data_IF_883235993905
#
_entry.id   IF_883235993905
#
_cell.length_a   1.000
_cell.length_b   1.000
_cell.length_c   1.000
_cell.angle_alpha   90.00
_cell.angle_beta   90.00
_cell.angle_gamma   90.00
#
_symmetry.space_group_name_H-M   'P 1'
#
loop_
_entity.id
_entity.type
_entity.pdbx_description
1 polymer ?
#
# COMPACT_ATOMS: atom_id res chain seq x y z
N UNK A 1 26.44 29.79 26.06
CA UNK A 1 24.87 29.39 25.76
C UNK A 1 24.85 27.87 24.43
N UNK A 2 24.91 26.87 24.89
CA UNK A 2 24.98 25.89 24.33
C UNK A 2 23.87 25.17 23.81
N UNK A 3 23.75 25.46 22.22
CA UNK A 3 22.83 24.91 21.34
C UNK A 3 22.49 23.61 21.34
N UNK A 4 22.14 22.90 21.52
CA UNK A 4 21.22 21.30 21.20
C UNK A 4 21.94 20.99 19.73
N UNK A 5 22.77 19.92 19.46
CA UNK A 5 23.11 19.29 18.62
C UNK A 5 22.12 19.22 17.43
N UNK A 6 22.28 19.16 16.10
CA UNK A 6 21.27 18.63 15.54
C UNK A 6 20.69 17.11 15.43
N UNK A 7 21.10 15.89 16.10
CA UNK A 7 21.37 15.16 16.23
C UNK A 7 20.36 14.81 17.39
N UNK A 8 20.70 15.77 18.80
CA UNK A 8 19.65 15.58 19.97
C UNK A 8 18.32 15.73 19.45
N UNK A 9 17.78 17.41 18.27
CA UNK A 9 16.96 17.74 18.19
C UNK A 9 15.72 16.16 17.59
N UNK A 10 16.43 15.74 16.52
CA UNK A 10 15.77 14.24 15.75
C UNK A 10 15.59 13.48 17.47
N UNK A 11 16.40 13.42 18.16
CA UNK A 11 16.00 12.22 18.97
C UNK A 11 15.09 12.70 19.75
N UNK A 12 14.71 14.12 20.70
CA UNK A 12 13.63 14.40 21.04
C UNK A 12 12.30 15.04 20.30
N UNK A 13 12.42 14.66 18.80
CA UNK A 13 11.12 14.40 18.21
C UNK A 13 10.79 12.96 18.31
N UNK A 14 11.59 12.20 18.19
CA UNK A 14 11.20 11.16 17.76
C UNK A 14 10.40 10.02 19.25
N UNK A 15 11.07 10.82 20.19
CA UNK A 15 10.87 10.67 21.74
C UNK A 15 9.34 11.11 21.97
N UNK A 16 9.08 12.16 21.45
CA UNK A 16 7.87 12.73 21.60
C UNK A 16 6.92 12.05 20.68
N UNK A 17 7.08 11.75 19.28
CA UNK A 17 6.55 10.87 18.81
C UNK A 17 6.13 9.34 19.22
N UNK A 18 6.78 9.06 19.90
CA UNK A 18 6.72 7.86 20.87
C UNK A 18 5.55 7.99 21.87
N UNK A 19 5.82 9.26 22.73
CA UNK A 19 5.18 9.39 23.59
C UNK A 19 3.34 9.71 23.32
N UNK A 20 3.62 10.44 22.12
CA UNK A 20 1.90 10.42 21.55
C UNK A 20 1.48 9.04 21.01
N UNK A 21 2.19 8.33 20.53
CA UNK A 21 1.52 6.75 20.59
C UNK A 21 0.93 6.27 21.26
N UNK A 22 1.90 6.16 22.46
CA UNK A 22 1.70 5.27 23.51
C UNK A 22 0.51 6.09 24.46
N UNK A 23 0.15 7.26 24.06
CA UNK A 23 -0.64 7.58 24.89
C UNK A 23 -2.25 7.34 24.36
N UNK A 24 -2.18 7.17 22.80
CA UNK A 24 -3.44 6.48 22.00
C UNK A 24 -3.64 5.30 22.61
N UNK A 25 -2.86 4.10 22.98
CA UNK A 25 -3.39 2.78 23.86
C UNK A 25 -3.63 2.79 25.08
N UNK A 26 -5.01 2.99 25.20
CA UNK A 26 -5.31 2.42 26.64
C UNK A 26 -5.27 1.43 26.40
N UNK A 27 -4.72 0.75 27.81
CA UNK A 27 -5.08 -0.35 27.71
C UNK A 27 -6.00 -1.23 27.68
N UNK A 28 -6.76 -2.35 26.56
CA UNK A 28 -7.71 -3.32 27.20
C UNK A 28 -7.65 -3.43 28.40
N UNK A 29 -8.94 -3.57 29.16
CA UNK A 29 -9.48 -4.25 30.53
C UNK A 29 -9.66 -5.47 30.49
N UNK A 30 -9.32 -6.19 31.13
CA UNK A 30 -8.91 -8.09 31.52
C UNK A 30 -10.78 -8.19 31.42
N UNK A 31 -11.18 -9.02 30.61
CA UNK A 31 -12.34 -9.94 30.44
C UNK A 31 -12.22 -10.04 32.37
N UNK A 32 -14.20 -10.60 32.53
CA UNK A 32 -14.16 -11.32 33.91
C UNK A 32 -14.45 -12.81 34.10
N UNK A 33 -13.28 -13.74 35.02
CA UNK A 33 -13.50 -14.65 35.23
C UNK A 33 -14.56 -15.14 36.01
N UNK A 34 -15.41 -16.01 35.44
CA UNK A 34 -16.67 -16.56 36.55
C UNK A 34 -16.25 -17.74 36.79
N UNK A 35 -15.89 -18.01 37.92
CA UNK A 35 -16.04 -19.29 38.46
C UNK A 35 -16.92 -19.92 39.18
N UNK A 36 -18.01 -21.09 38.98
CA UNK A 36 -18.89 -21.40 39.23
C UNK A 36 -18.37 -23.47 40.07
N UNK A 37 -17.94 -22.88 41.17
CA UNK A 37 -18.11 -24.16 42.09
C UNK A 37 -19.47 -24.86 42.29
N UNK A 38 -19.46 -26.18 42.12
CA UNK A 38 -19.28 -27.55 43.34
C UNK A 38 -19.66 -29.00 42.84
N UNK A 39 -19.51 -29.67 44.00
CA UNK A 39 -18.81 -31.27 43.63
C UNK A 39 -20.33 -31.99 43.50
N UNK A 40 -19.81 -33.46 42.88
CA UNK A 40 -19.45 -34.73 43.93
C UNK A 40 -19.22 -35.86 42.87
N UNK A 41 -18.70 -36.69 43.46
CA UNK A 41 -18.12 -38.09 42.91
C UNK A 41 -18.59 -39.47 42.56
N UNK A 42 -18.55 -39.80 41.50
CA UNK A 42 -18.31 -41.63 41.49
C UNK A 42 -17.61 -41.96 40.70
N UNK A 43 -16.38 -43.03 40.79
CA UNK A 43 -15.28 -43.86 39.76
C UNK A 43 -16.27 -45.18 38.76
N UNK A 44 -15.27 -45.31 37.88
CA UNK A 44 -15.61 -45.70 36.54
C UNK A 44 -15.67 -46.75 35.97
N UNK A 45 -17.04 -47.35 35.19
CA UNK A 45 -17.15 -48.39 34.54
C UNK A 45 -16.49 -48.63 33.30
N UNK A 46 -15.79 -49.90 33.34
CA UNK A 46 -14.73 -50.31 32.20
C UNK A 46 -15.22 -50.36 30.89
N UNK A 47 -15.22 -49.81 30.10
CA UNK A 47 -15.39 -49.80 28.52
C UNK A 47 -14.41 -50.59 27.96
N UNK A 48 -14.86 -52.07 26.79
CA UNK A 48 -14.18 -53.15 26.37
C UNK A 48 -12.97 -51.79 24.93
N UNK A 49 -11.81 -52.23 24.86
CA UNK A 49 -11.38 -51.45 23.75
C UNK A 49 -11.71 -51.80 22.66
N UNK A 50 -11.90 -50.47 21.45
CA UNK A 50 -12.27 -50.81 20.10
C UNK A 50 -10.90 -51.42 19.39
N UNK A 51 -10.95 -52.28 18.76
CA UNK A 51 -9.95 -53.14 17.88
C UNK A 51 -9.41 -51.83 16.80
N UNK A 52 -7.85 -51.80 16.89
CA UNK A 52 -7.07 -51.43 15.53
C UNK A 52 -7.51 -51.75 14.23
N UNK A 53 -7.89 -50.16 13.74
CA UNK A 53 -7.95 -50.22 12.27
C UNK A 53 -6.83 -50.13 11.42
N UNK A 54 -7.36 -51.13 10.38
CA UNK A 54 -5.74 -51.25 9.44
C UNK A 54 -5.53 -49.88 9.07
N UNK A 55 -4.30 -49.57 9.04
CA UNK A 55 -3.87 -48.19 8.07
C UNK A 55 -4.39 -48.00 6.48
N UNK A 56 -4.56 -47.11 6.06
CA UNK A 56 -4.63 -46.10 4.76
C UNK A 56 -3.69 -46.64 4.13
N UNK A 57 -3.42 -47.15 2.75
CA UNK A 57 -2.15 -46.65 1.63
C UNK A 57 -1.99 -45.57 1.55
N UNK A 58 -0.54 -45.35 1.38
CA UNK A 58 -0.08 -43.94 1.08
C UNK A 58 -1.45 -43.80 -0.42
N UNK A 59 -1.80 -42.66 -0.57
CA UNK A 59 -1.85 -41.81 -1.57
C UNK A 59 -0.85 -41.31 -2.48
N UNK A 60 -0.57 -41.19 -3.88
CA UNK A 60 0.47 -41.23 -4.32
C UNK A 60 0.50 -38.98 -4.05
N UNK A 61 1.51 -38.97 -3.62
CA UNK A 61 1.75 -37.45 -3.73
C UNK A 61 0.96 -36.06 -4.91
N UNK A 62 0.42 -35.00 -5.08
CA UNK A 62 0.46 -34.29 -5.90
C UNK A 62 1.49 -33.93 -6.56
N UNK A 63 1.77 -33.83 -7.80
CA UNK A 63 2.72 -33.32 -8.34
C UNK A 63 2.91 -31.84 -7.96
N UNK A 64 3.88 -31.54 -7.23
CA UNK A 64 3.99 -30.02 -7.05
C UNK A 64 4.02 -29.34 -8.31
N UNK A 65 2.66 -28.15 -7.95
CA UNK A 65 2.88 -27.28 -9.35
C UNK A 65 4.14 -26.55 -9.22
N UNK A 66 4.71 -26.22 -11.04
CA UNK A 66 5.76 -25.57 -11.00
C UNK A 66 5.85 -24.23 -10.50
N UNK A 67 7.58 -24.18 -9.80
CA UNK A 67 7.52 -23.30 -8.77
C UNK A 67 7.79 -21.79 -9.41
N UNK A 68 6.95 -21.10 -9.12
CA UNK A 68 6.54 -19.73 -9.62
C UNK A 68 7.63 -18.72 -9.86
N UNK A 69 7.35 -18.32 -11.49
CA UNK A 69 8.78 -17.63 -11.14
C UNK A 69 9.20 -16.98 -10.19
N UNK A 70 10.54 -16.40 -10.21
CA UNK A 70 10.67 -15.89 -9.42
C UNK A 70 10.52 -14.76 -8.57
N UNK A 71 10.08 -14.51 -7.88
CA UNK A 71 9.29 -12.92 -7.77
C UNK A 71 10.13 -11.82 -7.27
N UNK A 72 11.21 -12.03 -7.80
CA UNK A 72 12.30 -10.69 -8.31
C UNK A 72 12.04 -10.40 -10.08
N UNK A 73 12.16 -11.24 -10.80
CA UNK A 73 11.69 -11.30 -12.03
C UNK A 73 10.49 -10.75 -12.19
N UNK A 74 9.09 -11.15 -11.75
CA UNK A 74 7.96 -10.41 -11.96
C UNK A 74 8.06 -8.99 -11.56
N UNK A 75 8.63 -8.59 -10.21
CA UNK A 75 8.42 -7.05 -9.67
C UNK A 75 9.25 -6.47 -10.47
N UNK A 76 10.49 -6.98 -11.24
CA UNK A 76 11.26 -6.52 -12.08
C UNK A 76 10.47 -5.83 -13.64
N UNK A 77 9.75 -7.02 -14.10
CA UNK A 77 8.88 -6.85 -15.16
C UNK A 77 7.74 -5.78 -14.73
N UNK A 78 7.18 -5.63 -13.50
CA UNK A 78 6.53 -4.62 -13.26
C UNK A 78 7.29 -3.01 -13.47
N UNK A 79 7.98 -2.82 -12.82
CA UNK A 79 8.34 -1.82 -12.76
C UNK A 79 9.77 -1.06 -13.81
N UNK A 80 10.11 -2.46 -14.35
CA UNK A 80 11.02 -2.36 -15.60
C UNK A 80 9.93 -2.26 -17.44
N UNK A 81 8.99 -1.93 -16.83
CA UNK A 81 7.75 -2.09 -18.49
C UNK A 81 8.20 -0.85 -18.47
N UNK A 82 9.34 -1.05 -19.38
CA UNK A 82 10.22 0.23 -19.91
C UNK A 82 9.13 0.33 -21.05
N UNK A 83 9.47 2.09 -21.15
CA UNK A 83 9.04 2.99 -22.05
C UNK A 83 9.06 2.30 -23.67
N UNK A 84 8.51 0.96 -23.84
CA UNK A 84 8.86 0.09 -25.32
C UNK A 84 10.27 0.62 -25.50
N UNK A 85 11.21 -0.66 -24.96
CA UNK A 85 12.56 -0.79 -25.47
C UNK A 85 13.67 -0.13 -25.63
N UNK A 86 14.66 -1.18 -25.79
CA UNK A 86 15.79 -0.12 -26.00
C UNK A 86 16.73 0.82 -26.66
N UNK A 87 15.41 1.09 -27.54
CA UNK A 87 15.78 1.59 -28.82
C UNK A 87 15.37 2.90 -29.42
N UNK A 88 14.13 3.46 -28.42
CA UNK A 88 13.36 4.54 -28.89
C UNK A 88 14.19 5.17 -27.07
N UNK A 89 14.35 6.60 -27.99
CA UNK A 89 14.84 7.56 -27.10
C UNK A 89 13.37 7.58 -26.24
N UNK A 90 14.03 7.77 -24.90
CA UNK A 90 12.71 8.23 -23.67
C UNK A 90 12.03 9.48 -24.23
N UNK A 91 10.70 9.03 -24.31
CA UNK A 91 9.50 10.12 -24.44
C UNK A 91 9.91 11.54 -23.59
N UNK A 92 9.97 13.01 -24.10
CA UNK A 92 9.99 14.00 -23.65
C UNK A 92 9.76 14.23 -22.25
N UNK A 93 10.71 14.55 -21.36
CA UNK A 93 10.17 14.27 -19.83
C UNK A 93 10.20 16.03 -19.46
N UNK A 94 8.49 15.71 -19.29
CA UNK A 94 7.30 16.57 -18.54
C UNK A 94 7.68 16.63 -17.36
N UNK A 95 8.63 17.70 -16.28
CA UNK A 95 8.79 17.94 -15.13
C UNK A 95 8.00 19.33 -15.21
N UNK A 96 7.31 19.32 -13.90
CA UNK A 96 6.49 19.48 -13.02
C UNK A 96 7.83 20.33 -11.82
N UNK A 97 8.13 21.08 -12.06
CA UNK A 97 9.63 21.31 -11.63
C UNK A 97 10.61 20.64 -11.38
N UNK A 98 10.91 19.74 -10.06
CA UNK A 98 11.77 18.41 -9.66
C UNK A 98 10.74 17.35 -10.06
N UNK A 99 9.42 17.36 -10.11
CA UNK A 99 9.04 16.02 -10.29
C UNK A 99 8.38 15.85 -11.52
N UNK A 100 8.46 14.50 -11.50
CA UNK A 100 8.03 13.78 -12.69
C UNK A 100 7.26 12.71 -12.31
N UNK A 101 5.91 12.71 -13.34
CA UNK A 101 4.39 11.60 -13.19
C UNK A 101 4.28 10.67 -14.27
N UNK A 102 4.28 9.98 -13.88
CA UNK A 102 4.18 8.73 -15.49
C UNK A 102 3.02 7.55 -14.95
N UNK A 103 2.15 7.48 -16.03
CA UNK A 103 1.39 5.98 -16.20
C UNK A 103 2.45 5.01 -16.53
N UNK A 104 2.53 3.65 -16.01
CA UNK A 104 3.44 2.53 -16.61
C UNK A 104 2.37 2.13 -17.53
N UNK A 105 2.62 1.92 -18.68
CA UNK A 105 2.36 1.39 -20.31
C UNK A 105 1.85 2.61 -20.96
N UNK A 106 1.35 3.81 -20.29
CA UNK A 106 1.52 4.88 -21.28
C UNK A 106 2.06 6.15 -21.45
N UNK A 107 3.27 6.45 -20.70
CA UNK A 107 3.44 7.55 -20.65
C UNK A 107 3.71 8.82 -19.69
N UNK A 108 4.35 9.66 -19.74
CA UNK A 108 4.54 10.91 -18.53
C UNK A 108 2.70 11.52 -18.79
N UNK A 109 1.98 11.78 -17.42
CA UNK A 109 1.08 12.55 -17.55
C UNK A 109 1.22 14.03 -17.32
N UNK A 110 -0.09 14.38 -17.64
CA UNK A 110 -0.41 15.91 -16.96
C UNK A 110 -0.65 15.87 -15.53
N UNK A 111 -0.46 17.04 -14.85
CA UNK A 111 -0.92 16.80 -13.91
C UNK A 111 -1.96 17.89 -13.48
N UNK A 112 -3.19 17.20 -12.66
CA UNK A 112 -4.35 18.53 -12.53
C UNK A 112 -4.97 19.10 -13.53
N UNK A 113 -5.04 18.54 -14.71
CA UNK A 113 -5.76 17.88 -15.87
C UNK A 113 -6.99 17.42 -16.53
N UNK A 114 -7.22 16.99 -15.16
CA UNK A 114 -8.45 15.71 -15.02
C UNK A 114 -7.84 13.97 -15.91
N UNK A 115 -9.22 13.40 -15.80
CA UNK A 115 -8.42 11.79 -16.31
C UNK A 115 -7.82 11.94 -17.43
N UNK A 116 -6.72 10.65 -17.26
CA UNK A 116 -6.45 10.17 -18.70
C UNK A 116 -7.11 8.44 -18.84
N UNK A 117 -7.41 8.38 -20.29
CA UNK A 117 -7.98 6.78 -20.38
C UNK A 117 -6.91 5.88 -20.80
N UNK A 118 -6.97 5.17 -19.93
CA UNK A 118 -6.19 3.96 -20.23
C UNK A 118 -6.71 2.41 -20.35
N UNK A 119 -6.25 1.57 -20.79
CA UNK A 119 -6.60 0.10 -20.78
C UNK A 119 -5.57 -0.93 -21.13
N UNK A 120 -5.70 -2.18 -20.37
CA UNK A 120 -4.55 -3.47 -20.14
C UNK A 120 -5.48 -4.41 -20.03
N UNK A 121 -4.87 -5.60 -19.55
CA UNK A 121 -5.52 -6.68 -20.10
C UNK A 121 -6.64 -7.09 -18.92
N UNK A 122 -6.60 -6.72 -17.48
CA UNK A 122 -7.02 -6.55 -16.51
C UNK A 122 -8.50 -5.16 -16.11
N UNK A 123 -8.12 -3.96 -16.72
CA UNK A 123 -8.96 -3.07 -16.64
C UNK A 123 -8.94 -2.22 -17.74
N UNK A 124 -10.05 -1.44 -17.88
CA UNK A 124 -10.37 -0.20 -18.94
C UNK A 124 -10.80 0.68 -17.76
N UNK A 125 -10.60 1.77 -17.98
CA UNK A 125 -11.06 3.26 -17.71
C UNK A 125 -9.55 4.32 -17.71
N UNK A 126 -10.26 5.21 -16.24
CA UNK A 126 -9.13 6.26 -15.86
C UNK A 126 -8.44 6.20 -15.43
N UNK A 127 -7.64 7.09 -14.56
CA UNK A 127 -6.67 7.55 -13.95
C UNK A 127 -6.81 8.95 -13.42
N UNK A 128 -6.68 9.92 -12.92
CA UNK A 128 -6.60 11.63 -12.23
C UNK A 128 -5.41 11.55 -11.03
N UNK A 129 -4.54 11.68 -11.53
CA UNK A 129 -3.69 12.39 -10.64
C UNK A 129 -3.68 13.88 -10.23
N UNK A 130 -4.27 14.10 -9.19
CA UNK A 130 -3.77 15.66 -8.37
C UNK A 130 -2.94 15.74 -7.50
N UNK A 131 -2.02 16.55 -7.97
CA UNK A 131 -0.74 16.95 -6.93
C UNK A 131 -0.74 18.06 -6.42
N UNK A 132 -0.41 18.59 -4.92
CA UNK A 132 -0.96 20.26 -4.65
C UNK A 132 0.62 20.81 -4.65
N UNK A 133 0.49 22.18 -5.41
CA UNK A 133 1.63 22.86 -5.91
C UNK A 133 2.27 22.30 -6.47
N UNK A 134 2.47 21.44 -7.62
CA UNK A 134 3.11 20.83 -8.16
C UNK A 134 3.02 21.87 -9.88
N UNK A 135 4.95 22.39 -9.83
CA UNK A 135 5.24 23.84 -10.46
C UNK A 135 4.97 23.60 -12.02
N UNK A 136 3.73 24.36 -12.63
CA UNK A 136 3.40 24.58 -13.87
C UNK A 136 1.97 23.72 -14.03
N UNK A 137 1.67 23.37 -13.27
CA UNK A 137 0.39 22.41 -13.21
C UNK A 137 -0.55 23.23 -12.97
N UNK A 138 -1.82 23.72 -13.19
CA UNK A 138 -2.92 24.70 -12.76
C UNK A 138 -3.09 24.18 -11.38
N UNK A 139 -3.88 24.96 -10.84
CA UNK A 139 -4.76 25.16 -9.53
C UNK A 139 -5.95 24.39 -9.33
N UNK A 140 -6.17 23.50 -8.75
CA UNK A 140 -7.82 22.97 -8.11
C UNK A 140 -8.20 23.79 -7.08
N UNK A 141 -9.53 23.35 -6.80
CA UNK A 141 -10.51 23.85 -6.19
C UNK A 141 -10.46 22.50 -4.99
N UNK A 142 -10.41 21.59 -5.50
CA UNK A 142 -10.35 20.48 -4.70
C UNK A 142 -9.56 20.58 -3.70
N UNK A 143 -8.13 21.41 -3.56
CA UNK A 143 -7.44 21.39 -2.39
C UNK A 143 -8.18 22.47 -1.32
N UNK A 144 -9.60 23.10 -1.41
CA UNK A 144 -10.07 23.82 -0.76
C UNK A 144 -10.44 23.47 0.57
N UNK A 145 -10.01 24.06 1.82
CA UNK A 145 -10.42 23.55 2.99
C UNK A 145 -9.95 22.07 3.63
N UNK A 146 -9.18 21.54 2.67
CA UNK A 146 -8.86 20.31 3.07
C UNK A 146 -7.12 20.08 3.52
N UNK A 147 -6.61 19.47 4.04
CA UNK A 147 -4.92 19.04 4.23
C UNK A 147 -4.35 18.38 3.52
N UNK A 148 -4.87 17.70 2.63
CA UNK A 148 -4.33 16.15 1.68
C UNK A 148 -3.72 17.38 0.45
N UNK A 149 -2.52 16.72 0.40
CA UNK A 149 -1.55 16.93 -0.97
C UNK A 149 -1.42 16.51 -1.76
N UNK A 150 -2.02 15.08 -2.32
CA UNK A 150 -2.25 14.45 -3.41
C UNK A 150 -3.44 13.50 -3.49
N UNK A 151 -3.95 12.82 -4.55
CA UNK A 151 -5.13 12.44 -4.63
C UNK A 151 -4.74 11.42 -6.10
N UNK A 152 -5.09 9.96 -6.19
CA UNK A 152 -4.72 9.18 -7.04
C UNK A 152 -6.25 8.94 -6.84
N UNK A 153 -7.34 9.24 -8.66
CA UNK A 153 -8.60 8.89 -8.76
C UNK A 153 -8.76 7.65 -9.77
N UNK A 154 -8.74 6.33 -9.81
CA UNK A 154 -8.80 5.10 -10.25
C UNK A 154 -10.33 5.15 -10.81
N UNK A 155 -10.97 5.17 -12.12
CA UNK A 155 -12.44 4.79 -12.35
C UNK A 155 -12.01 3.56 -13.62
N UNK A 156 -13.33 3.05 -13.37
CA UNK A 156 -13.21 1.99 -14.44
C UNK A 156 -13.99 1.04 -14.47
N UNK A 157 -13.79 -0.20 -15.21
CA UNK A 157 -14.29 -1.34 -15.35
C UNK A 157 -13.24 -2.55 -14.91
N UNK A 158 -13.53 -3.79 -14.67
CA UNK A 158 -12.73 -4.52 -14.60
C UNK A 158 -13.40 -5.63 -16.02
N UNK A 159 -12.08 -6.53 -16.69
CA UNK A 159 -12.35 -7.11 -17.22
C UNK A 159 -12.57 -8.69 -17.14
N UNK A 160 -12.36 -8.91 -15.31
CA UNK A 160 -12.68 -10.39 -15.21
C UNK A 160 -13.09 -9.94 -13.75
N UNK A 161 -12.92 -11.07 -12.92
CA UNK A 161 -13.42 -10.77 -11.47
C UNK A 161 -12.33 -11.06 -10.59
N UNK A 162 -12.46 -10.90 -10.02
CA UNK A 162 -11.77 -10.50 -8.77
C UNK A 162 -12.24 -10.51 -7.11
N UNK A 163 -11.74 -11.10 -6.12
CA UNK A 163 -12.12 -11.57 -5.21
C UNK A 163 -11.57 -10.09 -4.37
N UNK A 164 -12.22 -9.46 -3.36
CA UNK A 164 -11.76 -8.53 -2.55
C UNK A 164 -10.62 -8.69 -1.47
N UNK A 165 -9.66 -9.64 -1.64
CA UNK A 165 -8.50 -10.29 -0.72
C UNK A 165 -7.46 -10.40 -2.05
N UNK A 166 -7.42 -10.19 -3.09
CA UNK A 166 -7.12 -10.64 -4.14
C UNK A 166 -6.37 -9.20 -4.91
N UNK A 167 -6.76 -7.81 -4.38
CA UNK A 167 -6.17 -6.60 -4.86
C UNK A 167 -6.02 -6.12 -3.96
N UNK A 168 -4.19 -5.41 -4.09
CA UNK A 168 -3.49 -4.40 -3.16
C UNK A 168 -3.70 -3.24 -3.85
N UNK A 169 -3.31 -1.87 -2.94
CA UNK A 169 -2.92 -0.96 -3.08
C UNK A 169 -1.39 -0.59 -2.39
N UNK A 170 -0.81 0.43 -3.06
CA UNK A 170 0.48 0.55 -2.09
C UNK A 170 2.27 0.79 -3.15
N UNK A 171 2.93 0.29 -2.75
CA UNK A 171 4.17 0.45 -3.44
C UNK A 171 5.00 -0.99 -3.24
N UNK A 172 6.16 -1.28 -3.89
CA UNK A 172 6.79 -2.36 -4.06
C UNK A 172 8.15 -1.83 -4.42
N UNK A 173 8.79 -1.87 -4.33
CA UNK A 173 10.57 -1.16 -4.06
C UNK A 173 11.30 -2.43 -5.46
N UNK A 174 12.19 -2.49 -6.30
CA UNK A 174 12.89 -3.11 -7.23
C UNK A 174 13.99 -3.43 -6.70
N UNK A 175 14.78 -2.56 -5.37
CA UNK A 175 16.01 -2.82 -4.90
C UNK A 175 15.69 -2.17 -2.91
N UNK A 176 16.84 -2.69 -2.16
CA UNK A 176 16.61 -2.31 -0.92
C UNK A 176 16.36 -0.71 -0.44
N UNK A 177 15.71 -0.63 0.53
CA UNK A 177 15.32 0.46 0.95
C UNK A 177 16.88 1.24 2.01
N UNK A 178 17.04 2.28 2.03
CA UNK A 178 17.90 2.76 3.17
C UNK A 178 16.71 2.95 4.56
N UNK A 179 16.50 1.81 5.31
CA UNK A 179 15.53 2.45 6.19
C UNK A 179 16.15 2.74 7.34
N UNK A 180 15.76 4.09 8.00
CA UNK A 180 15.48 4.89 8.97
C UNK A 180 15.95 4.59 10.13
N UNK A 181 17.05 4.58 11.09
CA UNK A 181 16.94 4.64 12.57
C UNK A 181 15.56 5.10 13.23
N UNK A 182 14.60 4.01 13.49
CA UNK A 182 13.27 4.63 13.91
C UNK A 182 12.26 4.23 12.89
N UNK A 183 12.50 3.64 11.95
CA UNK A 183 11.22 3.17 11.28
C UNK A 183 10.05 2.68 11.82
N UNK A 184 9.90 1.62 12.94
CA UNK A 184 9.46 0.83 13.74
C UNK A 184 7.96 1.82 13.64
N UNK A 185 8.73 3.41 14.85
CA UNK A 185 7.63 4.34 14.76
C UNK A 185 6.91 4.77 13.54
N UNK A 186 7.56 4.88 12.04
CA UNK A 186 6.84 5.72 10.98
C UNK A 186 5.69 4.25 11.11
N UNK A 187 6.15 3.24 10.62
CA UNK A 187 5.06 1.79 10.31
C UNK A 187 4.33 1.75 11.31
N UNK A 188 4.15 2.46 12.86
CA UNK A 188 2.98 2.60 13.74
C UNK A 188 2.43 3.30 13.09
N UNK A 189 2.62 4.94 12.96
CA UNK A 189 1.87 5.69 12.87
C UNK A 189 1.09 5.72 11.28
N UNK A 190 1.83 5.39 9.78
CA UNK A 190 1.44 4.71 8.84
C UNK A 190 -0.08 3.71 9.18
N UNK A 191 -0.02 2.69 10.34
CA UNK A 191 -0.68 1.80 10.51
C UNK A 191 -2.04 2.49 11.28
N UNK A 192 -1.93 3.97 11.87
CA UNK A 192 -2.92 4.80 12.28
C UNK A 192 -3.39 5.45 11.07
N UNK A 193 -2.96 5.22 9.77
CA UNK A 193 -3.67 6.38 8.58
C UNK A 193 -4.31 4.82 8.09
N UNK A 194 -3.68 4.21 7.85
CA UNK A 194 -4.09 2.46 7.01
C UNK A 194 -3.78 1.51 8.06
N UNK A 195 -4.34 1.12 8.81
CA UNK A 195 -4.35 -0.06 9.70
C UNK A 195 -4.60 -1.51 8.79
N UNK A 196 -4.48 -1.74 7.87
CA UNK A 196 -4.70 -2.91 6.56
C UNK A 196 -3.15 -2.69 6.28
N UNK A 197 -2.28 -1.67 6.53
CA UNK A 197 -0.95 -1.50 5.86
C UNK A 197 -0.01 -2.76 6.27
N UNK A 198 0.53 -3.20 5.27
CA UNK A 198 1.82 -4.25 5.50
C UNK A 198 2.65 -3.63 4.88
N UNK A 199 4.13 -3.73 5.75
CA UNK A 199 5.40 -3.09 5.64
C UNK A 199 6.74 -4.03 5.41
N UNK A 200 7.37 -4.79 4.24
CA UNK A 200 8.14 -5.32 4.29
C UNK A 200 9.71 -4.49 3.83
N UNK A 201 10.49 -3.45 5.15
CA UNK A 201 11.17 -2.65 4.50
C UNK A 201 12.58 -3.15 4.28
N UNK A 202 12.62 -4.46 4.74
CA UNK A 202 13.88 -5.42 4.75
C UNK A 202 14.09 -6.09 4.10
N UNK A 203 13.61 -6.56 3.20
CA UNK A 203 13.60 -7.58 2.13
C UNK A 203 13.89 -6.84 1.23
N UNK A 204 14.73 -7.62 0.14
CA UNK A 204 15.96 -7.80 -1.03
C UNK A 204 14.82 -6.37 -1.94
N UNK A 205 13.21 -6.59 -2.02
CA UNK A 205 12.30 -6.29 -2.66
C UNK A 205 11.19 -5.48 -1.46
N UNK A 206 11.74 -4.90 -1.14
CA UNK A 206 10.37 -4.01 -0.29
C UNK A 206 9.44 -3.72 -0.65
N UNK A 207 8.16 -3.89 0.57
CA UNK A 207 7.29 -3.50 -0.05
C UNK A 207 6.14 -2.53 0.98
N UNK A 208 5.35 -1.54 0.63
CA UNK A 208 4.41 -1.14 1.65
C UNK A 208 3.46 -0.91 0.91
N UNK A 209 2.50 -1.98 1.65
CA UNK A 209 0.96 -2.58 0.55
C UNK A 209 -0.15 -2.79 1.90
N UNK A 210 -1.36 -2.69 0.91
CA UNK A 210 -2.71 -2.72 1.89
C UNK A 210 -3.51 -3.09 1.32
N UNK A 211 -4.76 -4.09 1.94
CA UNK A 211 -5.74 -4.79 0.37
C UNK A 211 -6.50 -3.19 0.20
N UNK A 212 -6.35 -3.40 -1.03
CA UNK A 212 -7.30 -2.48 -1.96
C UNK A 212 -8.72 -1.97 -1.13
N UNK A 213 -9.69 -2.16 -0.65
CA UNK A 213 -10.86 -2.03 -0.06
C UNK A 213 -10.61 -1.68 1.67
N UNK A 214 -9.48 -1.59 1.90
CA UNK A 214 -9.41 -0.56 2.96
C UNK A 214 -8.23 0.28 3.29
N UNK A 215 -7.49 0.32 2.38
CA UNK A 215 -6.34 1.39 1.97
C UNK A 215 -7.00 2.47 1.22
N UNK A 216 -7.82 2.82 0.13
CA UNK A 216 -8.77 3.92 -0.11
C UNK A 216 -9.43 4.43 0.39
N UNK A 217 -9.44 5.93 0.16
CA UNK A 217 -10.16 7.04 1.08
C UNK A 217 -11.56 6.93 0.49
N UNK A 218 -12.00 6.71 -0.41
CA UNK A 218 -13.28 6.94 -1.44
C UNK A 218 -13.15 5.76 -2.23
N UNK A 219 -14.59 5.08 -2.17
CA UNK A 219 -14.60 3.80 -2.95
C UNK A 219 -16.10 3.52 -3.23
N UNK A 220 -16.45 3.56 -4.11
CA UNK A 220 -18.13 3.00 -4.87
C UNK A 220 -17.94 2.59 -6.01
N UNK A 221 -19.13 1.47 -6.09
CA UNK A 221 -19.22 0.39 -7.07
C UNK A 221 -20.44 -0.20 -6.81
N UNK A 222 -21.37 -1.07 -7.34
CA UNK A 222 -21.55 -2.62 -6.75
C UNK A 222 -21.55 -2.86 -5.58
N UNK A 223 -22.13 -3.56 -4.99
CA UNK A 223 -21.97 -3.97 -3.56
C UNK A 223 -21.15 -3.79 -2.58
N UNK A 224 -20.21 -2.12 -2.65
CA UNK A 224 -20.23 -1.50 -2.08
C UNK A 224 -20.80 -1.10 -0.46
N UNK A 225 -20.75 -1.84 0.95
CA UNK A 225 -21.52 -1.25 1.59
C UNK A 225 -21.72 0.59 2.09
N UNK A 226 -23.01 0.50 2.10
CA UNK A 226 -23.62 2.06 2.67
C UNK A 226 -23.16 2.58 3.63
N UNK A 227 -21.73 3.09 4.07
CA UNK A 227 -21.41 3.39 5.43
C UNK A 227 -20.35 4.65 4.74
N UNK A 228 -19.84 5.04 5.49
CA UNK A 228 -18.46 6.68 6.05
C UNK A 228 -17.34 5.63 5.62
N UNK A 229 -16.53 6.62 5.17
CA UNK A 229 -15.27 5.92 4.47
C UNK A 229 -14.10 5.49 5.54
N UNK A 230 -13.76 6.14 7.12
CA UNK A 230 -13.60 5.04 8.27
C UNK A 230 -14.38 3.76 8.63
N UNK A 231 -15.28 4.08 8.14
CA UNK A 231 -16.20 2.52 8.77
C UNK A 231 -16.11 1.54 7.43
N UNK A 232 -15.91 1.99 6.39
CA UNK A 232 -15.46 1.02 5.68
C UNK A 232 -14.17 0.50 5.44
N UNK A 233 -13.51 0.99 5.97
CA UNK A 233 -12.01 0.81 5.60
C UNK A 233 -11.82 0.07 6.87
N UNK A 234 -12.51 0.42 8.19
CA UNK A 234 -12.56 -0.72 9.56
C UNK A 234 -12.96 -1.90 8.78
N UNK A 235 -14.20 -2.08 8.35
CA UNK A 235 -15.25 -3.13 7.67
C UNK A 235 -14.54 -4.35 6.70
N UNK A 236 -13.43 -3.54 6.05
CA UNK A 236 -12.52 -4.54 4.95
C UNK A 236 -11.24 -4.12 5.43
N UNK A 237 -10.84 -4.25 6.88
CA UNK A 237 -9.70 -4.71 7.24
C UNK A 237 -9.94 -6.32 7.76
N UNK A 238 -11.37 -7.06 7.78
CA UNK A 238 -11.78 -8.40 8.26
C UNK A 238 -11.22 -8.96 6.72
N UNK A 239 -10.13 -10.26 6.81
CA UNK A 239 -9.81 -10.74 5.61
C UNK A 239 -11.39 -11.88 5.44
N UNK A 240 -12.56 -12.16 6.02
CA UNK A 240 -13.80 -12.67 5.62
C UNK A 240 -14.67 -11.56 4.60
N UNK A 241 -14.61 -10.39 5.34
CA UNK A 241 -15.51 -9.56 4.59
C UNK A 241 -14.74 -8.94 2.95
N UNK A 242 -13.76 -9.37 2.98
CA UNK A 242 -13.11 -8.93 2.16
C UNK A 242 -13.21 -10.00 0.88
N UNK A 243 -13.10 -11.61 1.68
CA UNK A 243 -13.68 -12.59 1.00
C UNK A 243 -15.13 -12.37 0.06
N UNK A 244 -15.47 -11.91 1.42
CA UNK A 244 -17.14 -11.79 0.80
C UNK A 244 -17.42 -11.13 -0.35
N UNK A 245 -16.31 -9.72 -0.73
CA UNK A 245 -16.48 -9.27 -1.76
C UNK A 245 -16.20 -9.10 -2.82
N UNK A 246 -16.91 -9.25 -4.46
CA UNK A 246 -16.25 -9.35 -5.59
C UNK A 246 -16.15 -8.24 -6.65
N UNK A 247 -14.98 -7.80 -7.07
CA UNK A 247 -14.92 -7.18 -8.06
C UNK A 247 -15.40 -7.81 -9.41
N UNK A 248 -17.09 -7.22 -10.13
CA UNK A 248 -17.28 -7.61 -11.24
C UNK A 248 -17.32 -7.39 -12.52
N UNK A 249 -16.88 -8.17 -13.59
CA UNK A 249 -16.88 -7.68 -14.72
C UNK A 249 -18.05 -6.53 -15.34
N UNK A 250 -17.53 -5.48 -16.58
CA UNK A 250 -18.94 -4.62 -16.24
C UNK A 250 -19.48 -4.03 -15.87
N UNK A 251 -19.23 -3.77 -14.44
CA UNK A 251 -19.32 -2.23 -13.97
C UNK A 251 -18.77 -1.66 -13.02
N UNK A 252 -19.11 -0.08 -13.19
CA UNK A 252 -18.20 0.97 -12.89
C UNK A 252 -17.82 0.85 -11.30
N UNK A 253 -16.48 1.04 -10.81
CA UNK A 253 -16.23 1.47 -9.76
C UNK A 253 -15.23 2.36 -9.89
N UNK A 254 -15.01 3.47 -8.70
CA UNK A 254 -14.21 4.22 -8.72
C UNK A 254 -13.21 4.38 -7.47
N UNK A 255 -11.94 4.29 -7.31
CA UNK A 255 -11.16 4.24 -6.39
C UNK A 255 -10.55 5.69 -5.95
N UNK A 256 -10.34 6.10 -5.05
CA UNK A 256 -9.57 7.56 -4.54
C UNK A 256 -9.09 7.44 -3.70
N UNK A 257 -7.73 7.34 -3.40
CA UNK A 257 -6.43 7.44 -2.82
C UNK A 257 -6.11 8.90 -2.59
N UNK A 258 -5.88 9.68 -1.40
CA UNK A 258 -5.30 10.55 -0.97
C UNK A 258 -4.98 10.72 0.47
N UNK A 259 -3.92 11.82 0.84
CA UNK A 259 -3.09 12.15 1.58
C UNK A 259 -2.41 13.53 1.97
N UNK A 260 -1.76 13.89 3.35
CA UNK A 260 -0.66 14.23 3.51
C UNK A 260 0.17 14.23 3.41
N UNK A 261 0.74 12.91 3.68
CA UNK A 261 1.48 12.26 4.92
C UNK A 261 3.07 12.12 3.60
N UNK A 262 3.04 12.17 2.22
CA UNK A 262 4.06 11.92 1.19
C UNK A 262 3.61 12.79 0.41
N UNK A 263 4.36 14.32 0.04
CA UNK A 263 4.04 15.28 -0.31
C UNK A 263 5.06 15.16 -2.10
N UNK A 264 4.39 14.32 -2.82
CA UNK A 264 5.02 14.45 -3.95
C UNK A 264 5.90 15.48 -4.69
N UNK A 265 5.40 16.26 -4.89
CA UNK A 265 5.67 17.96 -5.39
C UNK A 265 7.35 18.03 -4.74
N UNK A 266 7.12 17.90 -3.34
CA UNK A 266 8.95 18.20 -2.43
C UNK A 266 9.46 16.95 -1.93
N UNK A 267 8.85 15.82 -2.66
CA UNK A 267 9.29 14.42 -2.09
C UNK A 267 9.68 14.44 -0.66
N UNK A 268 9.08 15.26 0.31
CA UNK A 268 8.77 15.51 1.69
C UNK A 268 7.89 14.17 2.24
N UNK A 269 8.21 13.32 3.00
CA UNK A 269 7.44 12.75 4.38
C UNK A 269 6.96 13.38 5.20
N UNK A 270 5.84 13.78 5.77
CA UNK A 270 5.00 14.51 6.92
C UNK A 270 4.36 13.34 7.72
N UNK A 271 5.02 12.81 9.04
CA UNK A 271 4.80 12.06 9.94
C UNK A 271 4.54 12.89 11.19
N UNK A 272 3.60 13.64 11.98
CA UNK A 272 3.47 14.09 12.91
C UNK A 272 4.36 15.73 13.31
N UNK A 273 5.37 15.51 13.69
CA UNK A 273 6.24 16.95 14.05
C UNK A 273 7.46 16.11 13.34
N UNK A 274 7.58 15.02 12.78
CA UNK A 274 8.50 14.63 11.82
C UNK A 274 8.48 15.22 10.34
N UNK A 275 9.70 15.95 9.52
CA UNK A 275 9.90 15.98 8.15
C UNK A 275 10.83 15.43 7.98
N UNK A 276 10.88 14.73 6.41
CA UNK A 276 11.94 14.06 6.02
C UNK A 276 12.08 13.77 4.74
N UNK A 277 13.18 14.08 4.30
CA UNK A 277 13.06 13.61 2.57
C UNK A 277 13.50 12.28 2.29
N UNK A 278 12.33 11.63 0.91
CA UNK A 278 11.77 10.38 1.32
C UNK A 278 13.02 9.91 0.49
N UNK A 279 13.54 10.61 -0.60
CA UNK A 279 14.81 10.09 -1.60
C UNK A 279 15.99 10.09 -1.04
N UNK A 280 16.42 10.33 0.26
CA UNK A 280 17.55 9.88 1.38
C UNK A 280 17.11 8.61 2.05
N UNK A 281 15.92 7.94 1.51
CA UNK A 281 15.59 6.55 2.06
C UNK A 281 15.31 5.49 1.23
N UNK A 282 14.93 6.38 -0.07
CA UNK A 282 14.74 5.22 -1.33
C UNK A 282 15.66 4.53 -2.07
N UNK A 283 16.52 5.35 -2.40
CA UNK A 283 18.03 4.58 -2.34
C UNK A 283 18.07 4.67 -4.25
N UNK A 284 17.44 5.85 -4.17
CA UNK A 284 17.33 6.85 -5.91
C UNK A 284 16.10 5.84 -6.67
N UNK A 285 15.62 5.21 -6.01
CA UNK A 285 14.39 4.59 -6.89
C UNK A 285 13.03 5.60 -6.85
N UNK A 286 12.35 5.52 -8.10
CA UNK A 286 10.97 5.98 -7.70
C UNK A 286 10.02 5.49 -7.34
N UNK A 287 9.09 6.02 -6.64
CA UNK A 287 8.13 5.17 -6.02
C UNK A 287 6.97 5.41 -6.83
N UNK A 288 6.10 3.98 -7.11
CA UNK A 288 5.53 3.50 -7.91
C UNK A 288 3.93 3.29 -6.82
N UNK A 289 3.01 4.33 -7.04
CA UNK A 289 1.35 4.19 -6.25
C UNK A 289 0.79 3.28 -7.30
N UNK A 290 0.58 1.93 -6.75
CA UNK A 290 -0.33 0.92 -7.80
C UNK A 290 -1.36 0.31 -7.42
N UNK A 291 -2.41 -0.46 -8.34
CA UNK A 291 -3.17 -1.01 -7.16
C UNK A 291 -2.84 -2.35 -8.36
N UNK A 292 -2.76 -3.84 -7.86
CA UNK A 292 -2.28 -5.17 -8.27
C UNK A 292 -2.65 -6.10 -7.50
N UNK A 293 -2.55 -7.43 -8.19
CA UNK A 293 -3.08 -8.61 -7.81
C UNK A 293 -1.20 -9.42 -7.46
N UNK A 294 -1.54 -9.68 -6.45
CA UNK A 294 -0.03 -10.13 -6.83
C UNK A 294 0.35 -11.43 -7.09
N UNK A 295 -0.47 -12.53 -6.66
CA UNK A 295 -0.89 -13.91 -6.86
C UNK A 295 -0.95 -14.21 -8.07
N UNK A 296 -1.81 -13.31 -8.61
CA UNK A 296 -1.99 -13.89 -10.76
C UNK A 296 -0.96 -12.83 -11.36
N UNK A 297 -0.33 -11.86 -10.39
CA UNK A 297 0.85 -11.15 -11.43
C UNK A 297 0.14 -10.43 -12.38
N UNK A 298 -1.24 -9.38 -11.76
CA UNK A 298 -1.45 -8.60 -13.03
C UNK A 298 -1.36 -7.00 -11.87
N UNK A 299 -1.14 -6.15 -12.86
CA UNK A 299 -1.61 -4.52 -12.08
C UNK A 299 -2.85 -3.99 -13.58
N UNK A 300 -3.76 -3.38 -12.13
CA UNK A 300 -4.96 -2.56 -12.57
C UNK A 300 -4.54 -0.97 -13.00
N UNK A 301 -3.57 -0.42 -12.48
CA UNK A 301 -2.56 0.59 -12.55
C UNK A 301 -1.44 1.27 -11.58
N UNK A 302 -0.15 1.67 -12.46
CA UNK A 302 0.33 2.03 -11.13
C UNK A 302 1.02 3.56 -12.42
N UNK A 303 1.19 4.30 -11.58
CA UNK A 303 1.30 5.50 -11.15
C UNK A 303 3.12 5.74 -11.24
N UNK A 304 3.67 5.94 -11.41
CA UNK A 304 5.04 6.31 -11.43
C UNK A 304 5.50 8.00 -10.83
N UNK A 305 5.81 8.12 -9.57
CA UNK A 305 6.51 9.52 -9.53
C UNK A 305 8.00 9.24 -9.16
N UNK A 306 8.70 9.88 -10.18
CA UNK A 306 10.36 10.50 -10.34
C UNK A 306 10.60 11.76 -9.88
N UNK A 307 11.32 12.36 -8.78
CA UNK A 307 11.67 13.15 -8.58
C UNK A 307 13.23 13.81 -8.53
N UNK A 308 13.94 15.10 -8.95
CA UNK A 308 15.29 14.83 -9.15
C UNK A 308 16.31 14.43 -8.37
N UNK A 309 15.46 14.91 -6.75
CA UNK A 309 16.29 14.47 -5.82
C UNK A 309 16.69 12.98 -5.76
N UNK A 310 16.09 11.53 -6.20
CA UNK A 310 16.21 10.89 -6.48
C UNK A 310 17.64 10.58 -7.13
N UNK A 311 17.84 11.24 -8.59
CA UNK A 311 18.82 11.18 -8.67
C UNK A 311 20.42 11.86 -8.02
N UNK A 312 19.83 12.64 -7.47
CA UNK A 312 21.18 13.48 -6.51
C UNK A 312 21.42 12.66 -5.67
N UNK A 313 20.00 11.53 -4.76
CA UNK A 313 20.83 10.71 -3.98
C UNK A 313 21.45 9.70 -4.34
N UNK A 314 21.31 9.19 -5.58
CA UNK A 314 22.23 8.22 -6.88
C UNK A 314 23.79 8.69 -6.82
N UNK A 315 24.03 10.10 -7.03
CA UNK A 315 25.56 11.05 -7.36
C UNK A 315 25.45 11.35 -8.93
N UNK A 316 23.68 11.15 -9.40
CA UNK A 316 24.07 11.53 -10.77
C UNK A 316 23.83 12.47 -11.20
N UNK A 317 23.43 13.49 -10.44
CA UNK A 317 23.00 15.00 -10.42
C UNK A 317 23.98 15.51 -9.62
N UNK A 318 24.44 16.55 -9.45
CA UNK A 318 25.14 17.81 -8.57
C UNK A 318 24.20 18.19 -7.57
#
# INVERSE_FOLDING_TARGET
>A
MYGTSPRGKRQAALDRLEAVVNHHVAPLAPAPATHRDQPDATPPRLQPQPQPQPQPQPQPQPELPAEPAPAQESTRLWLDADFGGLDQPPPPQHYYGDLQVSLIGHGPIRLNEGPIEFENDVFCGSVDVRVRGAAGAPHLDYWEGRQRVFAIIVRGEFKREFNGNELYFGSRFSGPLKVPFGASVGIRFAKLIDPGLEADLHSPTPSIISPLLCSVNELTGPEVPAMESPARRKFFKSEEHRGAFTFRPGAEYSFEAYGDVLDWNTFRLSIGPLRLSAAKYLNGQPVHMQIVAPETDDVVVAVRFDHRSLQRARGVLE
#
